data_IF_669027484522
#
_entry.id   IF_669027484522
#
_cell.length_a   1.000
_cell.length_b   1.000
_cell.length_c   1.000
_cell.angle_alpha   90.00
_cell.angle_beta   90.00
_cell.angle_gamma   90.00
#
_symmetry.space_group_name_H-M   'P 1'
#
loop_
_entity.id
_entity.type
_entity.pdbx_description
1 polymer ?
#
# COMPACT_ATOMS: atom_id res chain seq x y z
N UNK A 1 -0.23 -3.12 -25.65
CA UNK A 1 0.25 -2.64 -23.96
C UNK A 1 -1.13 -2.69 -23.86
N UNK A 2 -1.28 -4.15 -23.33
CA UNK A 2 -2.82 -4.32 -22.35
C UNK A 2 -2.77 -3.96 -21.62
N UNK A 3 -3.75 -2.62 -21.26
CA UNK A 3 -4.28 -1.46 -20.15
C UNK A 3 -4.93 -2.46 -19.02
N UNK A 4 -4.18 -2.83 -18.15
CA UNK A 4 -4.66 -3.87 -16.83
C UNK A 4 -5.75 -3.00 -16.54
N UNK A 5 -7.08 -3.58 -16.48
CA UNK A 5 -8.03 -2.92 -15.41
C UNK A 5 -8.23 -3.10 -14.28
N UNK A 6 -8.50 -2.39 -13.72
CA UNK A 6 -8.36 -3.04 -12.08
C UNK A 6 -7.35 -4.04 -11.47
N UNK A 7 -6.07 -3.73 -11.46
CA UNK A 7 -4.68 -4.07 -11.27
C UNK A 7 -4.64 -4.71 -9.69
N UNK A 8 -4.49 -6.06 -9.44
CA UNK A 8 -4.53 -6.62 -8.28
C UNK A 8 -2.79 -6.59 -7.76
N UNK A 9 -2.04 -6.78 -8.59
CA UNK A 9 -0.70 -6.61 -8.26
C UNK A 9 -0.21 -8.11 -8.35
N UNK A 10 0.84 -8.46 -8.18
CA UNK A 10 1.49 -9.86 -8.58
C UNK A 10 0.93 -11.26 -7.54
N UNK A 11 0.71 -12.35 -8.12
CA UNK A 11 0.10 -13.19 -7.13
C UNK A 11 0.62 -13.88 -6.18
N UNK A 12 2.38 -13.44 -5.89
CA UNK A 12 2.94 -14.23 -4.86
C UNK A 12 3.66 -13.09 -4.44
N UNK A 13 4.19 -12.69 -3.28
CA UNK A 13 5.55 -11.68 -2.93
C UNK A 13 5.79 -12.25 -1.01
N UNK A 14 6.70 -11.59 -1.04
CA UNK A 14 7.17 -11.39 0.30
C UNK A 14 6.96 -10.58 1.20
N UNK A 15 6.45 -9.42 0.58
CA UNK A 15 6.17 -8.11 1.27
C UNK A 15 4.88 -7.47 0.49
N UNK A 16 4.00 -6.38 1.42
CA UNK A 16 2.92 -5.82 1.07
C UNK A 16 3.08 -4.37 1.23
N UNK A 17 2.19 -3.65 0.21
CA UNK A 17 2.53 -2.34 -0.08
C UNK A 17 2.04 -1.49 0.93
N UNK A 18 2.36 -0.56 1.80
CA UNK A 18 1.85 0.53 2.32
C UNK A 18 1.94 1.96 1.61
N UNK A 19 1.00 2.81 1.89
CA UNK A 19 1.30 4.19 1.12
C UNK A 19 0.70 5.61 1.95
N UNK A 20 0.99 6.56 1.82
CA UNK A 20 0.38 7.88 2.48
C UNK A 20 1.49 8.35 3.88
N UNK A 21 2.61 7.48 3.68
CA UNK A 21 3.58 8.03 4.94
C UNK A 21 3.23 7.89 6.13
N UNK A 22 3.39 8.41 7.23
CA UNK A 22 3.12 8.29 8.65
C UNK A 22 3.93 9.84 9.42
N UNK A 23 3.60 9.80 10.45
CA UNK A 23 4.28 11.16 11.24
C UNK A 23 5.66 11.30 11.52
N UNK A 24 6.30 10.18 11.12
CA UNK A 24 7.57 9.80 11.62
C UNK A 24 8.93 9.95 10.56
N UNK A 25 7.93 9.93 9.17
CA UNK A 25 8.95 9.68 8.42
C UNK A 25 8.69 10.95 7.19
N UNK A 26 10.45 10.89 6.71
CA UNK A 26 10.62 11.90 5.70
C UNK A 26 9.19 12.48 4.83
N UNK A 27 8.93 14.01 5.02
CA UNK A 27 8.20 13.96 4.01
C UNK A 27 7.76 13.70 2.40
N UNK A 28 8.91 13.32 2.05
CA UNK A 28 9.08 12.71 0.71
C UNK A 28 8.38 11.05 0.40
N UNK A 29 8.35 10.36 1.63
CA UNK A 29 7.78 9.78 1.57
C UNK A 29 6.17 9.36 2.20
N UNK A 30 5.46 10.78 2.24
CA UNK A 30 3.92 10.66 2.55
C UNK A 30 3.21 11.14 0.95
N UNK A 31 4.38 11.56 -0.60
CA UNK A 31 3.48 11.75 -1.70
C UNK A 31 3.04 10.43 -2.23
N UNK A 32 2.12 11.07 -2.50
CA UNK A 32 1.25 9.86 -2.79
C UNK A 32 1.38 8.84 -4.11
N UNK A 33 2.62 9.22 -5.08
CA UNK A 33 3.14 8.19 -5.84
C UNK A 33 4.15 6.82 -4.91
N UNK A 34 4.52 7.37 -3.40
CA UNK A 34 5.48 6.87 -2.98
C UNK A 34 4.68 5.25 -2.39
N UNK A 35 5.67 4.15 -2.52
CA UNK A 35 4.88 3.01 -2.23
C UNK A 35 6.30 2.50 -1.56
N UNK A 36 5.54 2.36 -0.42
CA UNK A 36 6.57 1.28 0.58
C UNK A 36 6.22 0.05 1.07
N UNK A 37 7.01 -1.04 1.40
CA UNK A 37 6.81 -2.46 1.82
C UNK A 37 7.21 -2.84 2.81
N UNK A 38 6.63 -3.48 3.76
CA UNK A 38 6.54 -4.44 4.87
C UNK A 38 6.50 -5.61 5.07
N UNK A 39 7.30 -6.56 5.24
CA UNK A 39 6.96 -8.08 5.28
C UNK A 39 5.51 -8.15 6.17
N UNK A 40 4.30 -8.14 5.99
CA UNK A 40 2.85 -9.03 6.77
C UNK A 40 2.62 -9.38 8.06
N UNK A 41 3.89 -9.60 8.73
CA UNK A 41 4.38 -10.02 10.26
C UNK A 41 4.76 -9.11 10.49
N UNK A 42 5.44 -7.74 9.99
CA UNK A 42 5.77 -6.36 11.06
C UNK A 42 5.07 -5.77 11.27
N UNK A 43 4.85 -5.50 12.51
CA UNK A 43 3.81 -4.69 13.67
C UNK A 43 5.06 -3.17 13.83
N UNK A 44 4.29 -2.23 13.76
CA UNK A 44 5.10 -0.67 14.28
C UNK A 44 3.59 0.21 14.51
N UNK A 45 3.80 1.18 14.93
CA UNK A 45 2.77 2.38 15.85
C UNK A 45 2.94 3.61 14.80
N UNK A 46 3.52 3.33 13.79
CA UNK A 46 3.27 3.93 12.35
C UNK A 46 2.83 3.91 11.41
N UNK A 47 2.83 2.31 11.08
CA UNK A 47 1.63 2.05 9.60
C UNK A 47 -0.02 0.99 10.56
N UNK A 48 -0.63 1.95 9.77
CA UNK A 48 -2.33 1.61 10.17
C UNK A 48 -2.60 0.73 8.46
N UNK A 49 -4.01 0.97 8.35
CA UNK A 49 -4.78 0.52 7.22
C UNK A 49 -6.22 0.85 7.10
N UNK A 50 -6.89 1.62 6.16
CA UNK A 50 -8.29 2.00 5.78
C UNK A 50 -9.02 1.06 5.03
N UNK A 51 -10.10 0.47 5.14
CA UNK A 51 -11.20 -0.82 4.83
C UNK A 51 -11.46 0.06 3.57
N UNK A 52 -11.94 -0.41 2.61
CA UNK A 52 -12.75 -0.12 1.37
C UNK A 52 -13.48 -1.78 1.14
N UNK A 53 -14.59 -1.05 0.94
CA UNK A 53 -15.97 -2.43 0.40
C UNK A 53 -16.05 -2.30 -1.20
N UNK A 54 -16.10 -3.16 -1.72
CA UNK A 54 -16.76 -3.49 -3.31
C UNK A 54 -17.72 -2.45 -3.07
N UNK A 55 -17.83 -1.69 -4.23
CA UNK A 55 -18.67 -1.03 -4.61
C UNK A 55 -19.83 -2.04 -5.40
N UNK A 56 -21.70 -1.66 -5.14
CA UNK A 56 -22.59 -2.81 -5.54
C UNK A 56 -22.71 -2.34 -7.47
N UNK A 57 -22.72 -3.56 -8.33
CA UNK A 57 -22.53 -3.17 -9.68
C UNK A 57 -24.06 -2.64 -9.93
#
# INVERSE_FOLDING_TARGET
>A
MDDLTDPTGPDAGWHRVTRGGSWFIDPEHCRAATRIKYAPTVKTHSVGFRVVVSGMK
#
